data_IF_342324179186
#
_entry.id   IF_342324179186
#
_cell.length_a   1.000
_cell.length_b   1.000
_cell.length_c   1.000
_cell.angle_alpha   90.00
_cell.angle_beta   90.00
_cell.angle_gamma   90.00
#
_symmetry.space_group_name_H-M   'P 1'
#
loop_
_entity.id
_entity.type
_entity.pdbx_description
1 polymer ?
#
# COMPACT_ATOMS: atom_id res chain seq x y z
N UNK A 1 10.83 -5.44 6.07
CA UNK A 1 11.09 -6.64 6.94
C UNK A 1 9.98 -7.71 7.44
N UNK A 2 9.63 -8.64 7.35
CA UNK A 2 8.22 -9.35 8.09
C UNK A 2 8.22 -9.52 9.66
N UNK A 3 7.17 -9.53 10.28
CA UNK A 3 7.06 -10.30 11.22
C UNK A 3 8.28 -11.13 11.87
N UNK A 4 8.20 -12.33 11.31
CA UNK A 4 9.53 -13.10 11.64
C UNK A 4 10.81 -12.74 11.45
N UNK A 5 10.95 -11.73 10.59
CA UNK A 5 12.55 -10.98 10.29
C UNK A 5 12.86 -10.14 12.27
N UNK A 6 11.78 -9.49 11.70
CA UNK A 6 11.32 -8.52 13.70
C UNK A 6 11.61 -8.67 14.63
N UNK A 7 11.51 -10.12 14.66
CA UNK A 7 11.09 -11.33 15.93
C UNK A 7 12.70 -11.31 16.11
N UNK A 8 13.61 -11.99 15.08
CA UNK A 8 14.90 -12.43 15.42
C UNK A 8 15.46 -10.85 15.60
N UNK A 9 15.54 -10.45 14.66
CA UNK A 9 16.65 -9.03 14.64
C UNK A 9 16.54 -8.52 16.37
N UNK A 10 14.99 -8.62 17.06
CA UNK A 10 14.96 -7.81 18.49
C UNK A 10 15.71 -9.40 19.04
N UNK A 11 16.15 -10.83 19.27
CA UNK A 11 16.53 -11.52 19.99
C UNK A 11 17.81 -11.33 20.03
N UNK A 12 18.27 -11.09 18.56
CA UNK A 12 20.01 -11.11 18.06
C UNK A 12 20.38 -10.14 18.91
N UNK A 13 20.04 -8.52 18.83
CA UNK A 13 20.04 -7.65 19.18
C UNK A 13 20.71 -7.80 20.88
N UNK A 14 19.51 -8.63 21.73
CA UNK A 14 19.80 -9.11 23.34
C UNK A 14 20.49 -10.20 23.36
N UNK A 15 21.01 -10.77 22.11
CA UNK A 15 21.82 -12.07 22.69
C UNK A 15 21.14 -13.53 22.85
N UNK A 16 19.94 -13.46 22.81
CA UNK A 16 19.14 -14.84 23.17
C UNK A 16 18.64 -15.25 22.28
N UNK A 17 17.80 -16.31 22.97
CA UNK A 17 16.63 -16.88 21.79
C UNK A 17 15.32 -16.65 21.79
N UNK A 18 14.31 -16.80 20.81
CA UNK A 18 12.59 -16.63 20.63
C UNK A 18 12.71 -16.71 22.50
N UNK A 19 11.65 -15.34 22.66
CA UNK A 19 10.66 -15.45 23.80
C UNK A 19 9.83 -16.35 23.73
N UNK A 20 8.66 -17.38 24.28
CA UNK A 20 7.67 -17.93 24.12
C UNK A 20 6.69 -16.39 23.65
N UNK A 21 6.42 -15.39 23.49
CA UNK A 21 5.65 -14.56 22.99
C UNK A 21 5.92 -14.13 21.63
N UNK A 22 7.23 -14.23 21.28
CA UNK A 22 7.89 -14.32 20.21
C UNK A 22 7.53 -15.52 18.99
N UNK A 23 7.35 -16.81 19.53
CA UNK A 23 7.40 -17.64 19.18
C UNK A 23 5.60 -17.92 18.54
N UNK A 24 4.88 -17.54 19.70
CA UNK A 24 3.55 -17.79 19.89
C UNK A 24 2.84 -16.29 18.26
N UNK A 25 3.54 -14.59 18.57
CA UNK A 25 3.13 -14.40 17.30
C UNK A 25 3.81 -15.07 15.77
N UNK A 26 4.69 -15.51 16.20
CA UNK A 26 5.43 -16.35 14.54
C UNK A 26 4.10 -17.43 14.13
N UNK A 27 3.51 -18.12 15.13
CA UNK A 27 2.70 -19.18 14.94
C UNK A 27 1.16 -18.62 14.46
N UNK A 28 1.19 -17.34 15.23
CA UNK A 28 0.24 -16.66 14.80
C UNK A 28 -0.23 -16.33 13.34
N UNK A 29 1.34 -15.52 13.08
CA UNK A 29 1.17 -14.99 11.84
C UNK A 29 1.38 -16.09 10.57
N UNK A 30 1.82 -17.43 10.70
CA UNK A 30 2.07 -18.54 9.87
C UNK A 30 0.40 -19.32 9.64
N UNK A 31 -0.05 -19.04 11.08
CA UNK A 31 -1.73 -19.46 10.75
C UNK A 31 -2.43 -18.66 10.02
N UNK A 32 -2.31 -17.46 10.25
CA UNK A 32 -3.39 -16.21 8.77
C UNK A 32 -2.23 -16.60 7.72
N UNK A 33 -2.20 -17.22 7.34
CA UNK A 33 -0.94 -17.08 6.24
C UNK A 33 -1.70 -17.22 4.39
N UNK A 34 -3.26 -17.92 4.97
CA UNK A 34 -4.10 -18.31 3.89
C UNK A 34 -4.98 -17.14 3.81
N UNK A 35 -5.44 -16.01 4.63
CA UNK A 35 -6.18 -15.37 4.60
C UNK A 35 -5.58 -13.93 3.77
N UNK A 36 -4.18 -13.76 4.14
CA UNK A 36 -2.72 -12.79 3.59
C UNK A 36 -2.90 -13.09 1.89
N UNK A 37 -2.78 -14.22 1.68
CA UNK A 37 -2.57 -14.95 0.78
C UNK A 37 -3.96 -14.90 -0.13
N UNK A 38 -5.08 -14.94 -0.08
CA UNK A 38 -6.53 -14.53 -0.39
C UNK A 38 -6.60 -13.61 -0.45
N UNK A 39 -6.14 -12.05 0.17
CA UNK A 39 -6.50 -10.82 0.10
C UNK A 39 -5.37 -10.25 -1.00
N UNK A 40 -4.22 -10.92 -1.09
CA UNK A 40 -3.27 -10.32 -1.82
C UNK A 40 -3.60 -10.83 -3.31
N UNK A 41 -4.16 -11.89 -3.79
CA UNK A 41 -4.97 -12.98 -4.69
C UNK A 41 -6.02 -11.92 -5.40
N UNK A 42 -6.56 -11.12 -4.24
CA UNK A 42 -7.70 -10.33 -4.95
C UNK A 42 -7.44 -9.38 -5.82
N UNK A 43 -6.77 -8.59 -5.05
CA UNK A 43 -5.83 -7.31 -4.86
C UNK A 43 -4.85 -7.59 -6.61
N UNK A 44 -4.30 -8.37 -6.37
CA UNK A 44 -3.72 -8.46 -7.76
C UNK A 44 -4.20 -9.54 -9.19
N UNK A 45 -5.70 -10.09 -8.83
CA UNK A 45 -6.32 -10.51 -9.87
C UNK A 45 -6.84 -9.23 -10.20
N UNK A 46 -7.67 -8.51 -9.51
CA UNK A 46 -8.01 -7.13 -9.98
C UNK A 46 -7.39 -5.52 -10.34
N UNK A 47 -6.24 -5.85 -10.31
CA UNK A 47 -5.30 -4.92 -10.36
C UNK A 47 -5.58 -4.17 -11.33
N UNK A 48 -5.90 -3.73 -12.53
CA UNK A 48 -6.05 -3.45 -13.67
C UNK A 48 -7.74 -2.65 -13.42
N UNK A 49 -8.61 -3.21 -12.30
CA UNK A 49 -10.25 -2.82 -12.48
C UNK A 49 -9.59 -1.55 -10.97
N UNK A 50 -9.13 -1.76 -10.06
CA UNK A 50 -8.74 -1.06 -9.21
C UNK A 50 -8.24 -0.02 -9.67
N UNK A 51 -6.91 -0.12 -10.49
CA UNK A 51 -6.20 1.46 -10.65
C UNK A 51 -6.87 2.20 -11.50
N UNK A 52 -8.14 1.67 -12.54
CA UNK A 52 -8.84 2.37 -13.43
C UNK A 52 -9.77 2.94 -12.86
N UNK A 53 -10.54 2.42 -12.30
CA UNK A 53 -11.57 2.87 -11.14
C UNK A 53 -11.68 4.08 -10.59
N UNK A 54 -9.92 3.71 -9.58
CA UNK A 54 -9.73 4.49 -8.86
C UNK A 54 -9.04 5.88 -9.38
N UNK A 55 -8.50 5.83 -10.42
CA UNK A 55 -7.70 6.97 -11.31
C UNK A 55 -8.82 7.90 -11.89
N UNK A 56 -10.28 7.55 -12.47
CA UNK A 56 -11.34 7.56 -12.39
C UNK A 56 -11.91 8.83 -11.42
N UNK A 57 -11.94 7.83 -10.64
CA UNK A 57 -12.54 8.81 -9.46
C UNK A 57 -12.04 10.09 -9.11
N UNK A 58 -10.45 9.49 -8.98
CA UNK A 58 -9.38 10.80 -8.59
C UNK A 58 -9.49 11.74 -9.38
N UNK A 59 -9.13 11.54 -10.98
CA UNK A 59 -9.49 12.86 -11.87
C UNK A 59 -10.82 13.74 -11.34
N UNK A 60 -11.55 13.07 -10.91
CA UNK A 60 -13.09 13.52 -10.59
C UNK A 60 -12.86 14.46 -9.38
N UNK A 61 -12.24 14.35 -8.34
CA UNK A 61 -12.37 15.09 -7.14
C UNK A 61 -10.87 16.16 -7.51
N UNK A 62 -10.02 15.68 -8.30
CA UNK A 62 -8.81 16.18 -8.82
C UNK A 62 -8.65 16.39 -10.08
N UNK A 63 -9.93 17.56 -10.75
CA UNK A 63 -9.80 17.92 -12.07
C UNK A 63 -8.29 18.71 -12.38
N UNK A 64 -7.88 19.19 -11.11
CA UNK A 64 -6.94 20.27 -11.22
C UNK A 64 -5.48 19.55 -11.95
N UNK A 65 -5.40 18.19 -11.47
CA UNK A 65 -3.93 17.54 -11.77
C UNK A 65 -3.99 17.27 -12.97
N UNK A 66 -4.93 17.11 -13.75
CA UNK A 66 -5.32 16.84 -15.13
C UNK A 66 -5.53 17.89 -16.33
N UNK A 67 -5.58 19.05 -15.58
CA UNK A 67 -5.76 20.15 -16.20
C UNK A 67 -4.73 21.14 -17.28
N UNK A 68 -4.48 21.66 -18.08
CA UNK A 68 -3.21 22.16 -18.22
C UNK A 68 -2.72 23.23 -17.34
N UNK A 69 -1.46 22.67 -17.20
CA UNK A 69 -0.79 23.14 -16.04
C UNK A 69 -0.19 22.17 -14.96
N UNK A 70 -1.75 20.58 -14.67
CA UNK A 70 -1.66 19.67 -13.80
C UNK A 70 -0.41 19.18 -13.88
N UNK A 71 0.25 18.42 -12.95
CA UNK A 71 1.31 17.56 -12.79
C UNK A 71 0.88 16.47 -13.86
N UNK A 72 -0.37 15.85 -13.91
CA UNK A 72 -0.68 14.60 -14.84
C UNK A 72 -1.20 14.62 -16.02
N UNK A 73 -1.05 15.66 -16.16
CA UNK A 73 -1.86 16.72 -17.81
C UNK A 73 -1.57 16.34 -19.13
N UNK A 74 -2.11 15.52 -19.99
CA UNK A 74 -1.88 14.75 -21.46
C UNK A 74 -1.77 13.07 -20.85
N UNK A 75 -1.79 12.51 -21.86
CA UNK A 75 -1.81 10.93 -21.79
C UNK A 75 -0.43 10.33 -21.22
N UNK A 76 0.55 10.83 -21.88
CA UNK A 76 1.60 10.15 -21.03
C UNK A 76 2.12 10.63 -19.28
N UNK A 77 1.37 11.69 -18.90
CA UNK A 77 1.47 11.86 -17.66
C UNK A 77 0.32 11.32 -16.69
N UNK A 78 -0.89 11.22 -17.55
CA UNK A 78 -1.80 10.27 -16.61
C UNK A 78 -1.45 9.31 -16.52
N UNK A 79 -0.65 8.48 -17.58
CA UNK A 79 -0.38 6.94 -18.12
C UNK A 79 0.70 6.95 -16.27
N UNK A 80 1.59 8.35 -16.74
CA UNK A 80 2.41 8.08 -15.07
C UNK A 80 1.81 8.14 -13.83
N UNK A 81 0.63 8.89 -13.89
CA UNK A 81 0.05 8.64 -12.29
C UNK A 81 -0.41 7.29 -12.57
N UNK A 82 -0.96 6.50 -13.41
CA UNK A 82 -2.17 5.25 -13.08
C UNK A 82 -0.95 4.14 -12.94
N UNK A 83 0.60 4.60 -13.32
CA UNK A 83 1.55 3.57 -12.76
C UNK A 83 1.97 3.77 -11.88
N UNK A 84 2.21 4.87 -10.66
CA UNK A 84 2.34 4.69 -9.27
C UNK A 84 1.36 4.77 -8.28
N UNK A 85 0.09 5.01 -9.21
CA UNK A 85 -0.89 4.23 -8.39
C UNK A 85 -0.77 2.21 -8.39
N UNK A 86 -0.53 1.76 -9.62
CA UNK A 86 -0.47 0.41 -9.57
C UNK A 86 0.89 -0.15 -9.04
N UNK A 87 2.26 1.36 -8.70
CA UNK A 87 3.30 0.42 -7.54
C UNK A 87 2.96 0.69 -6.43
N UNK A 88 1.85 1.39 -5.64
CA UNK A 88 1.28 1.70 -4.27
C UNK A 88 0.54 0.51 -4.47
N UNK A 89 -0.40 -0.26 -5.02
CA UNK A 89 -1.36 -1.02 -5.24
C UNK A 89 -0.24 -2.60 -4.80
N UNK A 90 0.82 -2.92 -5.51
CA UNK A 90 1.84 -3.35 -5.92
C UNK A 90 2.56 -3.74 -4.13
N UNK A 91 3.07 -2.35 -3.69
CA UNK A 91 3.52 -2.44 -2.62
C UNK A 91 2.37 -2.75 -1.38
N UNK A 92 1.29 -2.45 -1.38
CA UNK A 92 0.42 -3.45 -0.30
C UNK A 92 0.08 -4.85 -0.54
N UNK A 93 0.03 -5.11 -1.53
CA UNK A 93 0.04 -6.76 -1.59
C UNK A 93 1.27 -7.26 -0.65
N UNK A 94 2.62 -6.21 -1.10
CA UNK A 94 3.71 -6.73 -0.07
C UNK A 94 3.79 -6.81 1.16
N UNK A 95 2.97 -5.63 1.72
CA UNK A 95 2.97 -5.82 2.75
C UNK A 95 1.67 -6.69 3.48
N UNK A 96 0.90 -6.92 2.58
CA UNK A 96 -0.22 -7.84 3.11
C UNK A 96 0.30 -9.27 3.48
N UNK A 97 1.33 -9.78 2.43
CA UNK A 97 1.88 -11.03 2.76
C UNK A 97 2.61 -11.00 3.55
N UNK A 98 3.95 -9.90 3.39
CA UNK A 98 4.45 -10.28 5.11
C UNK A 98 3.87 -10.04 6.10
N UNK A 99 2.48 -9.57 6.31
CA UNK A 99 1.95 -9.47 7.05
C UNK A 99 2.46 -8.02 8.32
N UNK A 100 2.86 -6.81 7.28
CA UNK A 100 3.42 -6.00 7.97
C UNK A 100 3.90 -5.06 6.74
N UNK A 101 3.73 -3.33 7.29
CA UNK A 101 3.99 -2.04 6.33
C UNK A 101 5.52 -1.98 6.36
N UNK A 102 6.36 -2.87 6.55
CA UNK A 102 7.74 -2.50 6.23
C UNK A 102 7.89 -2.52 5.11
N UNK A 103 7.55 -3.23 3.95
CA UNK A 103 8.15 -3.62 2.63
C UNK A 103 7.17 -2.24 2.05
N UNK A 104 6.17 -1.52 2.63
CA UNK A 104 5.37 -0.46 1.66
C UNK A 104 7.16 1.09 2.30
N UNK A 105 6.93 0.98 3.45
CA UNK A 105 7.94 2.13 4.20
C UNK A 105 9.17 1.85 3.31
N UNK A 106 10.07 0.77 3.35
CA UNK A 106 11.23 1.12 2.98
C UNK A 106 11.50 1.28 1.03
N UNK A 107 10.49 0.89 0.93
CA UNK A 107 10.50 1.14 -0.74
C UNK A 107 9.74 2.14 -1.17
N UNK A 108 8.45 2.67 -1.27
CA UNK A 108 7.64 3.43 -0.95
C UNK A 108 7.40 4.50 -0.86
N UNK A 109 7.86 4.87 1.23
CA UNK A 109 7.50 6.17 2.01
C UNK A 109 8.85 6.73 2.26
N UNK A 110 9.88 6.11 1.96
CA UNK A 110 11.48 6.76 2.81
C UNK A 110 11.57 7.57 1.53
N UNK A 111 11.73 8.84 2.10
CA UNK A 111 12.06 9.94 0.38
C UNK A 111 10.96 10.05 -0.09
N UNK A 112 9.99 9.92 0.22
CA UNK A 112 8.81 9.98 -1.08
C UNK A 112 8.24 11.63 -0.63
N UNK A 113 8.45 12.21 0.19
CA UNK A 113 7.72 13.82 -0.10
C UNK A 113 9.20 14.57 -0.98
N UNK A 114 10.61 14.54 -0.54
CA UNK A 114 11.27 15.20 -1.30
C UNK A 114 11.34 14.84 -2.46
N UNK A 115 10.86 13.35 -3.00
CA UNK A 115 10.50 13.04 -4.88
C UNK A 115 9.59 13.28 -5.12
N UNK A 116 8.49 13.16 -4.45
CA UNK A 116 7.05 14.74 -4.87
C UNK A 116 7.36 15.76 -5.04
N UNK A 117 7.77 16.44 -4.27
CA UNK A 117 8.52 17.53 -4.29
C UNK A 117 9.06 18.42 -5.31
N UNK A 118 10.21 17.26 -5.70
CA UNK A 118 10.95 17.68 -6.84
C UNK A 118 10.58 17.55 -7.86
N UNK A 119 9.51 15.89 -7.79
CA UNK A 119 8.42 16.53 -9.19
C UNK A 119 7.67 17.28 -9.76
N UNK A 120 7.43 17.76 -8.37
CA UNK A 120 6.00 19.14 -8.42
C UNK A 120 5.27 18.34 -8.31
N UNK A 121 5.02 17.05 -7.90
CA UNK A 121 3.56 16.26 -7.77
C UNK A 121 2.42 16.32 -6.22
N UNK A 122 1.58 16.89 -6.23
CA UNK A 122 1.15 17.28 -5.12
C UNK A 122 0.74 15.85 -4.04
N UNK A 123 1.22 16.03 -3.45
CA UNK A 123 1.63 14.56 -2.12
C UNK A 123 0.11 14.32 -1.25
N UNK A 124 -0.26 15.45 -1.33
CA UNK A 124 -2.13 15.04 -0.90
C UNK A 124 -3.00 14.55 -2.30
N UNK A 125 -2.50 14.99 -3.79
CA UNK A 125 -3.55 14.04 -4.55
C UNK A 125 -3.01 12.59 -4.73
N UNK A 126 -1.20 12.11 -4.46
CA UNK A 126 -1.39 11.13 -4.22
C UNK A 126 -2.07 10.14 -3.00
N UNK A 127 -2.31 10.89 -1.97
CA UNK A 127 -2.84 10.38 -0.74
C UNK A 127 -4.25 10.32 -1.04
N UNK A 128 -4.88 11.08 -2.07
CA UNK A 128 -6.39 11.06 -2.44
C UNK A 128 -6.52 9.87 -3.48
N UNK A 129 -5.52 9.80 -4.52
CA UNK A 129 -5.35 8.54 -5.53
C UNK A 129 -5.34 6.86 -4.35
N UNK A 130 -4.39 6.71 -3.40
CA UNK A 130 -4.43 5.65 -2.32
C UNK A 130 -5.72 5.84 -1.59
N UNK A 131 -6.15 6.66 -1.29
CA UNK A 131 -8.18 5.94 -0.84
C UNK A 131 -9.23 5.94 -1.54
N UNK A 132 -8.93 6.53 -2.81
CA UNK A 132 -9.56 5.45 -4.09
C UNK A 132 -9.73 4.40 -4.01
N UNK A 133 -8.48 3.97 -4.43
CA UNK A 133 -7.77 2.60 -4.66
C UNK A 133 -8.38 1.59 -3.81
N UNK A 134 -8.27 2.36 -2.24
CA UNK A 134 -9.02 1.59 -1.10
C UNK A 134 -10.83 1.23 -1.23
N UNK A 135 -11.06 2.40 -1.92
CA UNK A 135 -12.64 2.22 -1.72
C UNK A 135 -12.75 1.03 -2.51
N UNK A 136 -12.17 1.08 -3.88
CA UNK A 136 -12.54 0.26 -5.02
C UNK A 136 -12.15 -1.38 -4.36
N UNK A 137 -11.13 -1.29 -3.56
CA UNK A 137 -10.24 -2.70 -3.62
C UNK A 137 -11.25 -3.15 -2.20
N UNK A 138 -11.78 -2.87 -1.01
CA UNK A 138 -12.32 -3.20 -0.22
C UNK A 138 -13.79 -3.77 -0.39
N UNK A 139 -14.47 -3.03 -1.54
CA UNK A 139 -15.94 -3.83 -2.36
C UNK A 139 -15.64 -4.72 -3.04
N UNK A 140 -14.31 -5.52 -3.07
CA UNK A 140 -14.12 -6.63 -3.84
C UNK A 140 -13.38 -8.04 -2.83
N UNK A 141 -13.87 -7.74 -1.97
CA UNK A 141 -13.44 -8.67 -0.73
C UNK A 141 -14.58 -8.78 0.41
N UNK A 142 -14.42 -9.87 1.09
CA UNK A 142 -15.07 -10.23 2.31
C UNK A 142 -14.96 -8.84 3.31
N UNK A 143 -15.50 -8.50 4.41
CA UNK A 143 -15.72 -7.47 5.45
C UNK A 143 -14.54 -7.80 6.29
N UNK A 144 -14.20 -9.08 6.63
CA UNK A 144 -13.16 -9.36 7.19
C UNK A 144 -11.86 -8.89 6.73
N UNK A 145 -11.61 -9.54 4.90
CA UNK A 145 -10.88 -9.08 4.25
C UNK A 145 -10.57 -7.77 4.27
N UNK A 146 -11.56 -7.00 4.05
CA UNK A 146 -11.49 -5.68 3.77
C UNK A 146 -10.88 -4.80 5.00
N UNK A 147 -11.08 -5.47 5.70
CA UNK A 147 -10.71 -4.75 7.78
C UNK A 147 -9.39 -5.04 7.41
N UNK A 148 -8.65 -6.04 7.11
CA UNK A 148 -7.04 -6.42 7.21
C UNK A 148 -6.70 -5.78 6.41
N UNK A 149 -7.08 -5.75 5.18
CA UNK A 149 -6.65 -4.78 4.00
C UNK A 149 -6.44 -3.65 3.64
N UNK A 150 -7.48 -2.91 4.90
CA UNK A 150 -7.32 -1.64 4.74
C UNK A 150 -6.26 -0.90 5.62
N UNK A 151 -5.87 -1.26 6.73
CA UNK A 151 -4.49 -0.83 7.63
C UNK A 151 -3.45 -0.58 6.91
N UNK A 152 -3.45 -1.65 5.66
CA UNK A 152 -2.39 -0.83 4.59
C UNK A 152 -2.37 -0.19 4.15
N UNK A 153 -3.77 0.11 3.27
CA UNK A 153 -4.12 1.57 2.62
C UNK A 153 -3.73 2.80 3.71
N UNK A 154 -4.57 2.78 4.70
CA UNK A 154 -4.49 3.39 6.01
C UNK A 154 -3.04 4.06 5.90
N UNK A 155 -1.94 3.02 6.37
CA UNK A 155 -0.56 3.64 6.48
C UNK A 155 0.22 4.32 5.51
N UNK A 156 -0.11 3.55 4.30
CA UNK A 156 0.31 4.71 3.39
C UNK A 156 -0.38 5.97 2.91
N UNK A 157 -1.26 6.31 3.42
CA UNK A 157 -2.60 7.43 3.03
C UNK A 157 -2.10 8.23 4.27
N UNK A 158 -1.88 7.52 5.20
CA UNK A 158 -1.39 8.69 6.93
C UNK A 158 0.01 9.04 6.81
N UNK A 159 0.82 8.30 6.04
CA UNK A 159 2.48 8.66 6.21
C UNK A 159 2.69 9.65 4.78
N UNK A 160 1.37 9.93 3.89
CA UNK A 160 1.79 11.01 3.11
C UNK A 160 0.46 12.06 3.36
N UNK A 161 0.10 12.40 4.58
CA UNK A 161 -0.45 13.46 5.24
C UNK A 161 0.53 14.43 5.77
#
# INVERSE_FOLDING_TARGET
>A
MSIVTKSIVNADAEARYLSPGELDRIKAFVGSGAARLRIAETLTGARETIVKQAGDRLFQKRPDIVSPGGNAYGEEMTATCLRDMDYYLRLITYGVVAGDVTPIEEIGLVGVREMYKSLGTDIGAVAQSVREMKEVATGLMSSDDASEASSYFDYVIGSMS
#
